data_IF_901750792666
#
_entry.id   IF_901750792666
#
_cell.length_a   1.000
_cell.length_b   1.000
_cell.length_c   1.000
_cell.angle_alpha   90.00
_cell.angle_beta   90.00
_cell.angle_gamma   90.00
#
_symmetry.space_group_name_H-M   'P 1'
#
loop_
_entity.id
_entity.type
_entity.pdbx_description
1 polymer ?
#
# COMPACT_ATOMS: atom_id res chain seq x y z
N UNK A 1 -38.27 -12.43 -54.03
CA UNK A 1 -36.95 -12.69 -53.81
C UNK A 1 -36.73 -11.20 -52.45
N UNK A 2 -37.33 -11.72 -51.38
CA UNK A 2 -37.40 -10.73 -50.36
C UNK A 2 -37.25 -11.62 -49.03
N UNK A 3 -35.77 -11.78 -48.78
CA UNK A 3 -35.37 -12.20 -47.74
C UNK A 3 -33.48 -12.09 -48.14
N UNK A 4 -33.50 -11.14 -47.44
CA UNK A 4 -31.57 -11.26 -47.42
C UNK A 4 -31.44 -9.84 -47.32
N UNK A 5 -32.09 -8.80 -47.01
CA UNK A 5 -31.73 -7.23 -46.20
C UNK A 5 -31.59 -6.95 -44.95
N UNK A 6 -32.17 -7.98 -44.16
CA UNK A 6 -32.50 -7.49 -42.71
C UNK A 6 -31.52 -8.16 -41.35
N UNK A 7 -30.66 -8.97 -42.31
CA UNK A 7 -29.47 -9.27 -41.43
C UNK A 7 -28.02 -8.63 -41.25
N UNK A 8 -28.30 -7.51 -42.05
CA UNK A 8 -26.96 -6.88 -42.26
C UNK A 8 -26.77 -5.62 -41.58
N UNK A 9 -27.85 -4.98 -40.81
CA UNK A 9 -28.12 -3.70 -39.84
C UNK A 9 -27.90 -4.01 -38.34
N UNK A 10 -27.98 -5.45 -38.01
CA UNK A 10 -27.70 -5.49 -36.96
C UNK A 10 -26.22 -5.84 -35.99
N UNK A 11 -25.17 -6.07 -36.98
CA UNK A 11 -24.36 -6.18 -36.85
C UNK A 11 -23.52 -5.11 -36.41
N UNK A 12 -23.57 -3.68 -37.22
CA UNK A 12 -23.29 -3.13 -37.14
C UNK A 12 -23.61 -1.85 -35.66
N UNK A 13 -24.62 -1.76 -34.96
CA UNK A 13 -24.60 -1.43 -33.82
C UNK A 13 -23.68 -1.94 -32.28
N UNK A 14 -23.48 -2.77 -32.49
CA UNK A 14 -22.66 -3.67 -31.63
C UNK A 14 -21.60 -3.22 -31.41
N UNK A 15 -20.71 -2.65 -32.60
CA UNK A 15 -19.30 -2.05 -32.91
C UNK A 15 -19.11 -0.73 -32.08
N UNK A 16 -20.03 0.31 -31.92
CA UNK A 16 -19.99 1.47 -32.03
C UNK A 16 -20.24 1.58 -29.67
N UNK A 17 -20.38 0.46 -29.18
CA UNK A 17 -20.58 0.88 -27.98
C UNK A 17 -19.52 -0.04 -27.07
N UNK A 18 -18.38 -0.66 -27.73
CA UNK A 18 -17.20 -1.19 -27.44
C UNK A 18 -16.21 -0.10 -27.84
N UNK A 19 -16.18 0.52 -28.33
CA UNK A 19 -15.17 1.86 -29.26
C UNK A 19 -15.56 2.63 -28.34
N UNK A 20 -16.53 2.74 -27.94
CA UNK A 20 -17.04 4.18 -26.78
C UNK A 20 -16.55 4.07 -25.43
N UNK A 21 -16.73 2.55 -25.18
CA UNK A 21 -16.29 2.33 -23.35
C UNK A 21 -14.54 2.34 -23.70
N UNK A 22 -13.97 2.00 -24.74
CA UNK A 22 -12.10 1.92 -24.66
C UNK A 22 -11.50 3.20 -24.70
N UNK A 23 -12.53 4.24 -25.49
CA UNK A 23 -12.27 5.90 -25.33
C UNK A 23 -12.11 6.12 -24.25
N UNK A 24 -13.45 6.24 -23.52
CA UNK A 24 -13.34 6.50 -22.30
C UNK A 24 -12.52 6.67 -21.00
N UNK A 25 -12.29 5.06 -21.15
CA UNK A 25 -10.97 3.95 -20.23
C UNK A 25 -10.18 4.40 -20.57
N UNK A 26 -9.49 4.48 -21.88
CA UNK A 26 -8.20 5.14 -21.92
C UNK A 26 -8.03 6.95 -21.84
N UNK A 27 -8.91 7.57 -21.62
CA UNK A 27 -8.89 8.79 -21.28
C UNK A 27 -8.59 8.87 -20.02
N UNK A 28 -9.12 8.11 -19.01
CA UNK A 28 -9.51 8.00 -17.55
C UNK A 28 -8.01 7.49 -17.00
N UNK A 29 -7.21 7.00 -18.19
CA UNK A 29 -5.79 6.48 -17.55
C UNK A 29 -4.59 6.82 -18.19
N UNK A 30 -5.06 8.22 -19.16
CA UNK A 30 -3.91 8.83 -19.64
C UNK A 30 -2.91 9.23 -18.63
N UNK A 31 -1.85 8.43 -18.58
CA UNK A 31 0.04 9.17 -17.71
C UNK A 31 -0.04 10.04 -18.04
N UNK A 32 -0.42 11.36 -17.39
CA UNK A 32 0.00 12.64 -17.05
C UNK A 32 1.52 12.64 -16.84
N UNK A 33 2.43 12.84 -17.45
CA UNK A 33 3.99 13.22 -17.20
C UNK A 33 3.65 14.44 -15.86
N UNK A 34 4.50 13.89 -15.29
CA UNK A 34 4.87 14.87 -14.04
C UNK A 34 4.57 16.61 -14.11
N UNK A 35 3.98 16.73 -13.32
CA UNK A 35 3.44 18.27 -13.71
C UNK A 35 4.58 19.48 -12.74
N UNK A 36 4.86 18.53 -11.74
CA UNK A 36 5.60 18.96 -10.66
C UNK A 36 6.72 18.31 -10.20
N UNK A 37 7.56 18.88 -10.04
CA UNK A 37 8.90 18.18 -9.20
C UNK A 37 8.81 17.43 -8.09
N UNK A 38 7.91 17.54 -6.98
CA UNK A 38 7.61 17.15 -6.16
C UNK A 38 6.69 15.51 -6.83
N UNK A 39 6.63 15.58 -8.00
CA UNK A 39 5.82 14.57 -8.35
C UNK A 39 6.65 13.03 -8.84
N UNK A 40 7.90 13.61 -9.26
CA UNK A 40 8.54 12.81 -9.78
C UNK A 40 9.65 12.88 -8.89
N UNK A 41 10.13 13.36 -8.05
CA UNK A 41 10.88 12.99 -6.28
C UNK A 41 10.58 12.78 -5.24
N UNK A 42 9.23 13.18 -5.19
CA UNK A 42 8.46 12.52 -3.33
C UNK A 42 7.74 11.29 -4.03
N UNK A 43 7.36 11.21 -5.05
CA UNK A 43 6.30 9.98 -5.50
C UNK A 43 7.17 8.53 -5.45
N UNK A 44 8.69 8.52 -5.80
CA UNK A 44 9.27 7.32 -5.92
C UNK A 44 9.13 6.62 -4.43
N UNK A 45 9.21 7.29 -3.29
CA UNK A 45 8.96 6.83 -1.64
C UNK A 45 7.57 6.62 -1.33
N UNK A 46 6.94 7.67 -1.68
CA UNK A 46 6.10 8.11 -0.67
C UNK A 46 4.69 8.05 -1.60
N UNK A 47 2.73 8.00 -1.38
CA UNK A 47 1.94 8.58 -2.49
C UNK A 47 2.01 10.09 -2.30
N UNK A 48 1.49 10.36 -3.01
CA UNK A 48 1.36 11.61 -3.39
C UNK A 48 -0.24 12.12 -2.23
N UNK A 49 -1.08 11.46 -1.97
CA UNK A 49 -2.01 11.70 -1.20
C UNK A 49 -1.07 11.82 0.62
N UNK A 50 -0.23 10.51 0.68
CA UNK A 50 0.54 10.24 2.10
C UNK A 50 1.21 12.12 1.87
N UNK A 51 1.78 12.52 1.09
CA UNK A 51 2.74 13.46 0.92
C UNK A 51 1.89 14.89 1.72
N UNK A 52 0.48 14.91 0.96
CA UNK A 52 -0.78 15.80 1.33
C UNK A 52 -1.59 15.26 1.97
N UNK A 53 -1.70 14.42 3.35
CA UNK A 53 -2.50 13.96 4.03
C UNK A 53 -2.67 14.75 5.64
N UNK A 54 -1.43 15.99 5.69
CA UNK A 54 -1.51 16.81 6.62
C UNK A 54 -1.26 18.49 5.85
N UNK A 55 -2.45 19.49 6.45
CA UNK A 55 -1.94 20.44 5.72
C UNK A 55 -0.57 21.31 6.35
N UNK A 56 0.22 22.11 5.73
CA UNK A 56 1.18 22.85 6.19
C UNK A 56 1.71 23.84 5.61
N UNK A 57 2.01 24.86 6.60
CA UNK A 57 2.68 26.09 6.28
C UNK A 57 3.23 26.22 5.32
N UNK A 58 4.36 27.45 4.80
CA UNK A 58 5.14 26.98 3.73
C UNK A 58 6.43 26.88 4.77
N UNK A 59 6.30 27.34 6.06
CA UNK A 59 7.45 27.31 6.98
C UNK A 59 7.76 25.69 7.10
N UNK A 60 6.41 25.10 7.71
CA UNK A 60 6.62 24.01 8.10
C UNK A 60 6.72 22.80 6.46
N UNK A 61 6.68 23.05 5.25
CA UNK A 61 6.97 22.27 3.94
C UNK A 61 8.15 22.49 3.69
N UNK A 62 9.37 23.65 4.13
CA UNK A 62 10.54 23.91 4.16
C UNK A 62 10.94 22.84 4.94
N UNK A 63 10.76 22.77 6.23
CA UNK A 63 11.25 22.13 7.27
C UNK A 63 11.51 20.50 7.15
N UNK A 64 9.83 20.47 6.22
CA UNK A 64 9.76 18.93 5.75
C UNK A 64 10.67 18.34 4.61
N UNK A 65 10.75 19.52 3.55
CA UNK A 65 11.87 18.98 2.24
C UNK A 65 13.28 18.97 2.74
N UNK A 66 14.04 19.72 3.47
CA UNK A 66 14.85 20.16 4.25
C UNK A 66 15.44 18.17 5.17
N UNK A 67 14.27 18.45 6.22
CA UNK A 67 14.95 16.57 6.84
C UNK A 67 14.53 15.11 5.39
N UNK A 68 13.98 15.84 4.67
CA UNK A 68 13.85 14.90 4.04
C UNK A 68 15.42 14.77 2.48
N UNK A 69 15.66 15.59 2.27
CA UNK A 69 17.02 16.10 1.69
C UNK A 69 18.30 15.18 2.96
N UNK A 70 18.11 15.71 4.29
CA UNK A 70 18.70 15.50 5.12
C UNK A 70 18.69 13.41 5.39
N UNK A 71 17.59 13.02 4.98
CA UNK A 71 17.49 11.49 5.13
C UNK A 71 17.65 10.84 3.56
N UNK A 72 18.06 11.33 2.44
CA UNK A 72 18.42 10.90 1.39
C UNK A 72 19.24 11.95 1.18
N UNK A 73 20.96 12.12 1.12
CA UNK A 73 21.76 13.02 0.60
C UNK A 73 21.83 12.88 -0.67
N UNK A 74 21.62 13.92 -1.65
CA UNK A 74 21.94 13.86 -3.37
C UNK A 74 20.56 13.44 -3.98
N UNK A 75 19.55 13.19 -3.53
CA UNK A 75 18.05 12.81 -3.62
C UNK A 75 17.18 14.17 -4.65
N UNK A 76 17.47 15.17 -3.48
CA UNK A 76 17.20 16.68 -3.32
C UNK A 76 18.13 17.70 -3.18
N UNK A 77 18.41 18.24 -4.01
CA UNK A 77 19.22 19.61 -3.94
C UNK A 77 18.60 20.72 -3.69
N UNK A 78 19.58 21.49 -3.00
CA UNK A 78 19.07 23.23 -2.26
C UNK A 78 17.94 23.41 -3.34
N UNK A 79 18.45 23.60 -4.25
CA UNK A 79 17.55 24.44 -5.28
C UNK A 79 16.25 23.59 -5.70
N UNK A 80 16.16 22.35 -6.11
CA UNK A 80 15.30 21.15 -6.46
C UNK A 80 14.29 21.85 -4.95
N UNK A 81 14.99 21.72 -3.93
CA UNK A 81 14.08 22.03 -2.42
C UNK A 81 13.49 23.25 -2.44
N UNK A 82 14.05 24.28 -2.92
CA UNK A 82 13.41 25.58 -2.81
C UNK A 82 12.10 25.78 -4.06
N UNK A 83 12.34 25.02 -5.11
CA UNK A 83 11.48 24.47 -6.07
C UNK A 83 10.38 23.99 -5.97
N UNK A 84 10.34 23.31 -5.21
CA UNK A 84 9.33 21.91 -4.20
C UNK A 84 8.61 22.52 -3.67
N UNK A 85 9.28 23.26 -2.64
CA UNK A 85 8.56 23.91 -1.90
C UNK A 85 7.53 25.22 -2.59
N UNK A 86 8.02 25.62 -3.73
CA UNK A 86 7.38 27.12 -4.59
C UNK A 86 6.21 26.27 -5.22
N UNK A 87 6.52 25.14 -5.52
CA UNK A 87 5.09 24.71 -6.28
C UNK A 87 3.90 23.77 -5.25
N UNK A 88 4.56 23.30 -4.35
CA UNK A 88 3.64 22.78 -3.27
C UNK A 88 2.88 24.25 -2.78
N UNK A 89 3.15 25.33 -2.24
CA UNK A 89 2.69 26.61 -1.65
C UNK A 89 1.69 27.39 -2.74
N UNK A 90 2.27 27.16 -3.86
CA UNK A 90 1.81 28.06 -5.26
C UNK A 90 0.81 27.68 -5.72
N UNK A 91 1.06 25.79 -6.54
CA UNK A 91 0.51 25.42 -7.56
C UNK A 91 -0.44 24.22 -7.13
N UNK A 92 -1.41 24.41 -5.35
CA UNK A 92 -2.43 24.01 -5.51
C UNK A 92 -3.54 24.55 -4.73
N UNK A 93 -4.35 25.55 -5.07
CA UNK A 93 -5.38 26.34 -4.80
C UNK A 93 -6.72 25.47 -4.30
N UNK A 94 -6.47 24.15 -4.96
CA UNK A 94 -7.83 23.62 -5.07
C UNK A 94 -7.79 22.08 -3.61
N UNK A 95 -7.14 22.65 -3.04
CA UNK A 95 -6.98 21.26 -1.47
C UNK A 95 -7.56 22.74 -0.30
N UNK A 96 -8.33 22.94 -0.48
CA UNK A 96 -8.75 23.34 1.25
C UNK A 96 -8.71 22.26 1.99
N UNK A 97 -7.94 22.61 3.00
CA UNK A 97 -7.46 21.85 3.65
C UNK A 97 -9.02 20.74 4.19
N UNK A 98 -8.47 19.66 4.15
CA UNK A 98 -9.27 18.91 4.09
C UNK A 98 -8.98 18.22 5.98
N UNK A 99 -9.45 19.37 6.74
CA UNK A 99 -9.19 19.44 8.10
C UNK A 99 -10.82 18.52 8.65
N UNK A 100 -10.56 17.34 8.33
CA UNK A 100 -11.13 16.04 8.58
C UNK A 100 -10.77 15.99 10.24
N UNK A 101 -11.54 16.54 11.32
CA UNK A 101 -11.36 16.08 12.15
C UNK A 101 -10.80 14.39 12.69
N UNK A 102 -10.17 13.70 13.27
CA UNK A 102 -9.83 12.35 13.10
C UNK A 102 -11.46 11.82 13.23
N UNK A 103 -12.00 10.68 12.94
CA UNK A 103 -13.06 10.33 13.21
C UNK A 103 -12.89 9.06 14.35
N UNK A 104 -14.14 9.21 14.94
CA UNK A 104 -14.10 7.93 16.26
C UNK A 104 -14.10 6.72 15.58
N UNK A 105 -13.76 5.57 15.54
CA UNK A 105 -14.24 4.04 14.93
C UNK A 105 -14.04 3.53 16.37
N UNK A 106 -15.58 2.72 16.27
CA UNK A 106 -15.67 1.57 17.18
C UNK A 106 -15.21 0.16 16.72
N UNK A 107 -14.70 0.33 15.52
CA UNK A 107 -13.93 -1.08 15.42
C UNK A 107 -12.47 -0.78 15.14
N UNK A 108 -11.64 -1.68 15.82
CA UNK A 108 -10.21 -1.37 15.91
C UNK A 108 -9.63 -1.61 14.68
N UNK A 109 -10.09 -2.50 13.88
CA UNK A 109 -9.35 -2.66 12.52
C UNK A 109 -9.32 -1.77 11.58
N UNK A 110 -10.54 -1.25 11.40
CA UNK A 110 -11.20 -0.16 10.71
C UNK A 110 -10.15 1.22 11.26
N UNK A 111 -10.06 1.50 12.57
CA UNK A 111 -8.98 2.20 13.08
C UNK A 111 -7.61 2.54 12.97
N UNK A 112 -7.51 1.26 12.62
CA UNK A 112 -5.84 0.81 12.20
C UNK A 112 -5.80 0.88 10.84
N UNK A 113 -6.73 0.96 10.07
CA UNK A 113 -6.50 1.02 8.64
C UNK A 113 -6.48 2.75 8.39
N UNK A 114 -7.42 3.60 8.86
CA UNK A 114 -7.24 4.84 8.83
C UNK A 114 -6.11 5.68 9.39
N UNK A 115 -5.47 5.32 11.13
CA UNK A 115 -4.59 6.00 11.22
C UNK A 115 -3.28 5.10 10.76
N UNK A 116 -2.89 4.07 10.62
CA UNK A 116 -1.49 3.49 10.50
C UNK A 116 -1.17 3.51 8.90
N UNK A 117 -2.42 2.84 7.96
CA UNK A 117 -1.88 2.53 6.59
C UNK A 117 -2.23 3.80 5.74
N UNK A 118 -3.01 4.62 6.18
CA UNK A 118 -2.62 6.35 5.63
C UNK A 118 -1.32 6.50 5.01
N UNK A 119 -0.32 6.46 6.11
CA UNK A 119 0.92 6.55 5.53
C UNK A 119 2.19 5.33 5.45
N UNK A 120 1.69 4.26 6.19
CA UNK A 120 2.38 3.20 5.95
C UNK A 120 1.89 1.74 5.43
N UNK A 121 2.49 0.97 4.57
CA UNK A 121 2.19 -0.25 4.47
C UNK A 121 1.66 -1.22 5.55
N UNK A 122 0.50 -1.78 5.01
CA UNK A 122 0.75 -2.61 6.42
C UNK A 122 1.47 -3.81 6.52
N UNK A 123 2.19 -4.73 5.52
CA UNK A 123 3.48 -5.20 5.84
C UNK A 123 4.09 -4.76 6.42
N UNK A 124 5.16 -3.50 6.36
CA UNK A 124 5.73 -2.81 6.95
C UNK A 124 5.87 -2.53 8.89
N UNK A 125 4.04 -2.80 8.99
CA UNK A 125 3.72 -2.77 10.27
C UNK A 125 3.57 -4.18 11.13
N UNK A 126 3.14 -5.22 10.04
CA UNK A 126 2.89 -6.47 10.75
C UNK A 126 4.17 -7.13 10.63
N UNK A 127 5.15 -7.09 9.62
CA UNK A 127 6.77 -7.03 10.11
C UNK A 127 7.20 -7.16 11.41
N UNK A 128 7.15 -5.79 12.03
CA UNK A 128 7.54 -5.54 13.80
C UNK A 128 7.46 -6.59 14.73
N UNK A 129 8.32 -7.42 15.25
CA UNK A 129 8.36 -7.55 16.45
C UNK A 129 8.57 -6.77 17.74
N UNK A 130 7.20 -6.87 18.24
CA UNK A 130 7.40 -5.84 19.45
C UNK A 130 6.10 -6.05 20.84
N UNK A 131 7.19 -5.83 21.59
CA UNK A 131 5.87 -5.77 22.80
C UNK A 131 4.78 -5.15 23.19
N UNK A 132 3.88 -5.07 23.66
CA UNK A 132 2.98 -3.63 23.82
C UNK A 132 2.99 -2.84 24.24
N UNK A 133 4.26 -2.54 25.31
CA UNK A 133 5.04 -1.15 25.64
C UNK A 133 5.91 -0.75 24.34
N UNK A 134 6.60 -1.45 23.76
CA UNK A 134 7.27 -1.18 22.55
C UNK A 134 6.37 -0.65 21.50
N UNK A 135 5.37 -1.14 21.33
CA UNK A 135 4.22 -0.54 20.34
C UNK A 135 3.50 0.61 21.04
N UNK A 136 3.55 0.98 22.06
CA UNK A 136 2.69 2.22 22.59
C UNK A 136 3.68 3.32 22.00
N UNK A 137 4.79 2.84 22.91
CA UNK A 137 5.63 3.96 22.36
C UNK A 137 6.09 4.54 20.76
N UNK A 138 5.73 3.58 19.79
CA UNK A 138 5.85 3.64 18.28
C UNK A 138 4.72 4.69 18.10
N UNK A 139 3.41 3.96 18.61
CA UNK A 139 2.23 5.09 18.42
C UNK A 139 2.13 6.47 18.90
N UNK A 140 2.28 6.04 20.25
CA UNK A 140 3.37 7.84 20.56
C UNK A 140 4.01 8.58 19.79
N UNK A 141 4.53 7.97 19.55
CA UNK A 141 5.89 8.50 18.83
C UNK A 141 4.87 8.95 17.20
N UNK A 142 4.59 7.91 16.30
CA UNK A 142 3.59 8.58 15.74
C UNK A 142 2.42 9.72 15.45
N UNK A 143 1.98 10.04 16.79
CA UNK A 143 1.18 10.96 17.07
C UNK A 143 1.65 12.08 17.35
N UNK A 144 2.93 12.19 17.44
CA UNK A 144 3.96 13.11 17.82
C UNK A 144 3.53 13.87 16.56
N UNK A 145 4.21 13.26 15.69
CA UNK A 145 4.95 13.02 14.22
C UNK A 145 3.32 13.51 13.04
N UNK A 146 2.36 13.54 14.01
CA UNK A 146 1.11 13.77 12.98
C UNK A 146 -0.21 13.60 14.30
N UNK A 147 -0.30 14.57 14.99
CA UNK A 147 -0.55 15.02 15.93
C UNK A 147 -2.59 14.97 15.42
N UNK A 148 -2.95 15.68 14.44
CA UNK A 148 -4.30 15.55 13.68
C UNK A 148 -4.85 14.32 13.21
N UNK A 149 -3.96 13.29 13.64
CA UNK A 149 -3.94 11.95 13.00
C UNK A 149 -5.13 10.89 14.56
N UNK A 150 -4.36 11.25 15.37
CA UNK A 150 -4.58 10.42 16.77
C UNK A 150 -5.71 11.24 17.84
N UNK A 151 -6.80 10.50 18.18
CA UNK A 151 -8.00 10.69 19.35
C UNK A 151 -6.54 10.10 20.34
N UNK A 152 -6.51 10.50 21.84
CA UNK A 152 -6.21 10.05 23.04
C UNK A 152 -6.87 8.64 23.31
N UNK A 153 -7.78 8.38 22.62
CA UNK A 153 -8.47 6.94 23.10
C UNK A 153 -7.68 6.09 21.73
N UNK A 154 -7.36 6.37 20.91
CA UNK A 154 -7.18 5.57 19.70
C UNK A 154 -5.84 4.92 20.52
N UNK A 155 -4.75 5.43 20.96
CA UNK A 155 -3.31 4.87 21.32
C UNK A 155 -3.42 3.62 22.48
N UNK A 156 -4.43 3.31 23.08
CA UNK A 156 -4.46 1.75 23.94
C UNK A 156 -4.86 0.90 23.07
N UNK A 157 -5.88 1.13 22.09
CA UNK A 157 -6.91 0.57 21.45
C UNK A 157 -5.89 -0.49 20.23
N UNK A 158 -5.30 0.66 19.27
CA UNK A 158 -3.97 0.47 18.74
C UNK A 158 -2.78 -0.49 19.17
N UNK A 159 -2.69 -0.04 20.80
CA UNK A 159 -1.59 -0.99 21.20
C UNK A 159 -2.00 -2.19 21.69
N UNK A 160 -2.96 -2.74 21.70
CA UNK A 160 -3.27 -3.70 22.21
C UNK A 160 -3.83 -4.72 20.81
N UNK A 161 -4.27 -4.02 19.96
CA UNK A 161 -4.45 -4.15 18.99
C UNK A 161 -3.46 -5.13 18.07
N UNK A 162 -2.08 -3.95 18.06
CA UNK A 162 -0.71 -4.89 17.57
C UNK A 162 -0.31 -5.70 18.11
N UNK A 163 -0.51 -5.83 19.31
CA UNK A 163 0.22 -6.69 20.15
C UNK A 163 -0.27 -7.74 20.18
N UNK A 164 -1.76 -7.94 20.18
CA UNK A 164 -2.11 -9.11 20.04
C UNK A 164 -2.10 -9.87 18.55
N UNK A 165 -1.81 -8.74 17.89
CA UNK A 165 -1.57 -9.53 16.36
C UNK A 165 -0.45 -9.98 15.97
N UNK A 166 0.88 -9.50 16.78
CA UNK A 166 2.25 -9.87 17.08
C UNK A 166 2.56 -10.94 17.49
N UNK A 167 1.40 -11.13 18.14
CA UNK A 167 1.25 -12.77 19.60
C UNK A 167 0.94 -13.71 18.27
N UNK A 168 0.12 -13.33 17.84
CA UNK A 168 -0.72 -14.11 16.67
C UNK A 168 0.38 -14.79 15.98
N UNK A 169 1.41 -13.74 15.01
CA UNK A 169 2.15 -13.79 14.83
C UNK A 169 3.56 -14.63 14.67
N UNK A 170 4.10 -14.77 15.68
CA UNK A 170 4.92 -15.38 16.66
C UNK A 170 4.39 -16.77 17.10
N UNK A 171 3.30 -17.40 17.61
CA UNK A 171 2.50 -18.04 17.98
C UNK A 171 2.54 -19.04 16.66
N UNK A 172 2.08 -18.04 15.71
CA UNK A 172 1.69 -19.52 14.02
C UNK A 172 2.93 -19.25 13.38
N UNK A 173 4.20 -20.08 13.11
CA UNK A 173 5.18 -19.93 12.62
C UNK A 173 5.08 -19.91 10.69
N UNK A 174 4.01 -20.38 10.51
CA UNK A 174 3.55 -20.56 8.99
C UNK A 174 3.15 -18.95 8.48
N UNK A 175 2.03 -18.16 9.47
CA UNK A 175 1.97 -17.03 9.20
C UNK A 175 3.23 -16.05 9.39
N UNK A 176 4.06 -16.02 10.46
CA UNK A 176 5.37 -15.41 10.18
C UNK A 176 5.72 -15.69 9.08
N UNK A 177 6.27 -16.79 8.72
CA UNK A 177 6.37 -17.52 7.04
C UNK A 177 6.25 -16.58 6.20
N UNK A 178 4.65 -16.02 5.82
CA UNK A 178 3.94 -16.30 4.39
C UNK A 178 4.12 -13.98 4.84
N UNK A 179 4.08 -13.34 5.68
CA UNK A 179 4.86 -12.21 6.42
C UNK A 179 5.88 -12.01 5.50
N UNK A 180 6.87 -12.83 5.85
CA UNK A 180 8.52 -12.45 6.21
C UNK A 180 8.78 -12.55 4.82
N UNK A 181 8.28 -13.45 4.16
CA UNK A 181 9.00 -14.33 2.71
C UNK A 181 7.72 -13.86 1.53
N UNK A 182 6.48 -14.04 1.63
CA UNK A 182 5.73 -13.88 0.29
C UNK A 182 5.13 -12.52 0.34
N UNK A 183 4.83 -11.51 1.65
CA UNK A 183 4.40 -10.46 1.48
C UNK A 183 5.51 -9.22 1.24
N UNK A 184 6.59 -9.48 1.53
CA UNK A 184 7.54 -8.94 0.66
C UNK A 184 7.34 -7.89 -1.08
N UNK A 185 7.00 -8.92 -1.47
CA UNK A 185 6.96 -8.89 -3.10
C UNK A 185 5.42 -8.69 -3.47
N UNK A 186 4.48 -9.86 -2.77
CA UNK A 186 3.26 -10.02 -3.03
C UNK A 186 2.25 -8.92 -1.90
N UNK A 187 1.02 -8.92 -3.18
CA UNK A 187 -0.27 -8.29 -1.78
C UNK A 187 -0.88 -9.45 -1.26
N UNK A 188 -1.59 -9.54 -0.32
CA UNK A 188 -2.40 -10.40 0.88
C UNK A 188 -3.54 -10.97 0.12
N UNK A 189 -4.08 -9.94 -0.60
CA UNK A 189 -5.10 -10.14 -1.57
C UNK A 189 -5.47 -10.89 -2.37
N UNK A 190 -3.77 -11.00 -3.42
CA UNK A 190 -3.70 -12.05 -4.27
C UNK A 190 -3.37 -13.64 -3.69
N UNK A 191 -2.88 -13.69 -2.83
CA UNK A 191 -2.39 -14.95 -2.60
C UNK A 191 -3.73 -15.46 -2.03
N UNK A 192 -4.07 -14.95 -0.95
CA UNK A 192 -5.76 -15.33 -0.25
C UNK A 192 -6.99 -15.99 -0.80
N UNK A 193 -6.61 -14.82 -2.14
CA UNK A 193 -8.06 -15.10 -2.50
C UNK A 193 -7.98 -16.47 -4.11
N UNK A 194 -6.71 -16.10 -4.27
CA UNK A 194 -6.50 -17.84 -5.24
C UNK A 194 -6.74 -18.88 -4.66
N UNK A 195 -7.25 -19.77 -5.18
CA UNK A 195 -7.66 -21.16 -5.36
C UNK A 195 -7.06 -22.42 -6.02
N UNK A 196 -6.40 -23.41 -5.18
CA UNK A 196 -5.51 -24.18 -5.79
C UNK A 196 -5.19 -25.78 -4.98
N UNK A 197 -5.12 -26.47 -5.53
CA UNK A 197 -4.95 -27.83 -5.45
C UNK A 197 -3.86 -28.02 -4.32
N UNK A 198 -3.62 -28.64 -3.69
CA UNK A 198 -2.26 -28.91 -2.44
C UNK A 198 -1.26 -28.77 -3.30
N UNK A 199 -1.42 -29.63 -4.90
CA UNK A 199 -0.24 -29.77 -5.41
C UNK A 199 -0.03 -28.86 -6.40
N UNK A 200 -0.87 -27.66 -6.51
CA UNK A 200 -1.05 -26.62 -7.50
C UNK A 200 -0.14 -25.12 -6.39
N UNK A 201 -0.34 -25.41 -5.15
CA UNK A 201 0.51 -24.82 -4.17
C UNK A 201 1.83 -24.84 -3.92
N UNK A 202 2.03 -26.50 -3.74
CA UNK A 202 3.90 -26.59 -4.04
C UNK A 202 4.18 -26.38 -5.43
N UNK A 203 3.62 -26.71 -6.59
CA UNK A 203 4.11 -25.93 -7.69
C UNK A 203 4.72 -24.23 -8.09
N UNK A 204 3.69 -24.09 -7.39
CA UNK A 204 3.70 -22.64 -7.00
C UNK A 204 4.81 -21.99 -5.94
N UNK A 205 4.74 -22.33 -4.94
CA UNK A 205 6.21 -22.20 -3.82
C UNK A 205 7.17 -22.67 -4.46
N UNK A 206 7.23 -23.87 -5.71
CA UNK A 206 8.60 -24.10 -6.11
C UNK A 206 9.06 -23.17 -7.08
N UNK A 207 8.09 -22.66 -7.85
CA UNK A 207 8.21 -21.56 -8.88
C UNK A 207 9.36 -20.56 -8.51
N UNK A 208 8.03 -20.35 -7.36
CA UNK A 208 8.93 -18.84 -6.38
C UNK A 208 9.70 -19.24 -6.13
N UNK A 209 10.33 -20.41 -5.40
CA UNK A 209 12.31 -21.17 -4.45
C UNK A 209 12.62 -20.29 -5.72
N UNK A 210 12.28 -20.97 -7.11
CA UNK A 210 13.14 -21.16 -8.44
C UNK A 210 13.58 -19.52 -8.95
N UNK A 211 12.18 -19.10 -9.23
CA UNK A 211 12.61 -17.45 -9.27
C UNK A 211 13.32 -16.38 -8.48
N UNK A 212 13.21 -16.51 -7.60
CA UNK A 212 14.23 -16.16 -5.81
C UNK A 212 15.56 -16.32 -5.93
N UNK A 213 15.63 -17.74 -6.67
CA UNK A 213 17.11 -18.35 -6.40
C UNK A 213 17.61 -17.19 -7.71
N UNK A 214 17.59 -17.12 -8.85
CA UNK A 214 17.20 -16.57 -10.08
C UNK A 214 17.83 -14.85 -10.15
N UNK A 215 16.90 -14.51 -8.89
CA UNK A 215 16.54 -12.65 -9.46
C UNK A 215 17.65 -12.50 -8.31
N UNK A 216 17.56 -12.92 -6.88
CA UNK A 216 18.22 -12.53 -6.11
C UNK A 216 19.32 -13.44 -5.27
N UNK A 217 19.69 -14.63 -6.09
CA UNK A 217 20.60 -15.20 -5.64
C UNK A 217 20.66 -15.83 -4.15
N UNK A 218 18.96 -15.93 -3.96
CA UNK A 218 18.88 -16.62 -2.43
C UNK A 218 17.74 -17.75 -2.70
N UNK A 219 18.11 -18.67 -1.50
CA UNK A 219 17.15 -19.48 -1.29
C UNK A 219 16.17 -19.47 -0.33
N UNK A 220 15.02 -19.28 -1.22
CA UNK A 220 13.62 -18.30 -0.26
C UNK A 220 13.23 -19.31 0.75
N UNK A 221 13.42 -20.34 0.48
CA UNK A 221 12.56 -21.55 1.51
C UNK A 221 13.60 -22.73 1.55
N UNK A 222 13.50 -22.96 3.11
CA UNK A 222 14.27 -24.52 3.78
C UNK A 222 12.96 -24.95 3.41
N UNK A 223 13.43 -26.88 3.63
CA UNK A 223 12.55 -27.72 3.16
C UNK A 223 11.63 -27.84 4.07
N UNK A 224 11.44 -27.50 5.64
CA UNK A 224 10.41 -27.68 6.09
C UNK A 224 9.67 -26.39 5.91
N UNK A 225 10.49 -24.71 6.13
CA UNK A 225 9.10 -23.83 5.70
C UNK A 225 8.14 -24.01 4.26
N UNK A 226 9.02 -24.36 3.27
CA UNK A 226 7.94 -25.03 2.16
C UNK A 226 7.19 -25.56 2.42
N UNK A 227 7.07 -26.38 3.31
CA UNK A 227 5.83 -27.18 4.39
C UNK A 227 4.82 -26.68 4.75
N UNK A 228 5.35 -25.60 5.85
CA UNK A 228 4.24 -25.11 6.64
C UNK A 228 3.66 -23.85 5.68
N UNK A 229 4.34 -23.34 4.98
CA UNK A 229 3.44 -22.27 3.93
C UNK A 229 2.57 -22.96 2.96
N UNK A 230 3.19 -24.29 2.38
CA UNK A 230 1.91 -24.64 1.59
C UNK A 230 0.76 -25.52 2.73
N UNK A 231 0.77 -25.55 4.01
CA UNK A 231 0.21 -25.91 4.32
C UNK A 231 -1.01 -25.20 4.87
N UNK A 232 -0.61 -24.02 5.11
CA UNK A 232 -1.27 -22.53 5.50
C UNK A 232 -1.80 -22.63 4.33
N UNK A 233 -1.24 -22.49 3.16
CA UNK A 233 -2.15 -21.89 1.78
C UNK A 233 -2.92 -22.70 1.50
N UNK A 234 -2.87 -24.01 1.71
CA UNK A 234 -4.26 -24.84 1.43
C UNK A 234 -5.27 -24.37 2.48
N UNK A 235 -4.82 -24.46 3.94
CA UNK A 235 -5.93 -24.23 5.18
C UNK A 235 -6.61 -22.85 4.71
N UNK A 236 -5.77 -21.81 4.60
CA UNK A 236 -6.51 -20.32 4.31
C UNK A 236 -7.51 -20.63 3.37
N UNK A 237 -7.82 -21.52 2.06
CA UNK A 237 -8.60 -20.90 1.15
C UNK A 237 -10.40 -21.55 1.60
N UNK A 238 -10.66 -21.66 2.91
CA UNK A 238 -12.03 -21.85 3.50
C UNK A 238 -12.54 -23.11 2.89
N UNK A 239 -13.53 -23.74 3.69
CA UNK A 239 -14.23 -25.26 3.39
C UNK A 239 -14.70 -25.12 2.10
#
# INVERSE_FOLDING_TARGET
MARNLLFLCFVFIVSFNVYGQTQEAQEKYQYKAPQFLYEEKCSKCHTLERIFSAPKTENEWRMCVTQMMGKSPLWITDQEGERIVGEIVHGRKDMTAITAQPKKYEDVHVLFIDRCTKCHTMTRILKQNKTGEEWQETILRMRENAPELFLDEDIPLLTGYLAERGKLLRDDVAARIMVEKCLVCHEAGRILLERKSRKGWEDCVVAMRVLAREKFHKDWFTSDEFRLIVDLLVRTQGS
#
